data_IF_522207148605
#
_entry.id   IF_522207148605
#
_cell.length_a   1.000
_cell.length_b   1.000
_cell.length_c   1.000
_cell.angle_alpha   90.00
_cell.angle_beta   90.00
_cell.angle_gamma   90.00
#
_symmetry.space_group_name_H-M   'P 1'
#
loop_
_entity.id
_entity.type
_entity.pdbx_description
1 polymer ?
#
# COMPACT_ATOMS: atom_id res chain seq x y z
N UNK A 1 -26.09 67.36 48.17
CA UNK A 1 -26.92 65.52 48.11
C UNK A 1 -27.17 65.50 46.86
N UNK A 2 -27.47 66.59 45.96
CA UNK A 2 -28.40 66.56 44.69
C UNK A 2 -27.26 65.42 43.82
N UNK A 3 -26.26 65.27 43.94
CA UNK A 3 -25.41 64.57 42.71
C UNK A 3 -24.96 63.47 43.06
N UNK A 4 -25.34 62.82 44.22
CA UNK A 4 -24.78 61.52 44.39
C UNK A 4 -26.26 60.56 44.50
N UNK A 5 -27.58 61.47 43.98
CA UNK A 5 -29.13 60.53 43.91
C UNK A 5 -28.90 60.04 42.13
N UNK A 6 -27.90 61.23 41.23
CA UNK A 6 -27.99 60.55 39.93
C UNK A 6 -26.92 59.48 39.69
N UNK A 7 -25.94 58.93 40.54
CA UNK A 7 -25.27 58.22 40.13
C UNK A 7 -25.77 56.98 40.98
N UNK A 8 -26.92 57.00 41.81
CA UNK A 8 -27.33 55.86 42.74
C UNK A 8 -28.23 55.22 41.40
N UNK A 9 -28.92 56.43 40.70
CA UNK A 9 -29.53 55.56 39.88
C UNK A 9 -29.10 54.87 38.44
N UNK A 10 -28.03 55.74 38.18
CA UNK A 10 -27.05 54.95 37.18
C UNK A 10 -26.55 53.64 37.00
N UNK A 11 -26.29 53.42 38.82
CA UNK A 11 -26.06 51.75 39.22
C UNK A 11 -27.26 51.32 39.30
N UNK A 12 -28.33 51.80 39.60
CA UNK A 12 -29.35 50.37 39.47
C UNK A 12 -29.91 49.95 38.15
N UNK A 13 -29.60 50.51 36.92
CA UNK A 13 -29.47 50.38 35.88
C UNK A 13 -28.78 49.08 35.30
N UNK A 14 -27.82 48.79 35.71
CA UNK A 14 -27.02 48.10 35.62
C UNK A 14 -27.03 46.84 36.07
N UNK A 15 -28.05 46.24 36.45
CA UNK A 15 -28.47 45.09 37.80
C UNK A 15 -29.60 44.39 37.25
N UNK A 16 -30.21 44.80 36.19
CA UNK A 16 -31.10 44.33 35.23
C UNK A 16 -30.74 43.31 33.63
N UNK A 17 -29.81 42.20 34.03
CA UNK A 17 -29.26 41.09 33.58
C UNK A 17 -30.56 40.23 34.30
N UNK A 18 -31.87 40.48 33.45
CA UNK A 18 -32.40 39.14 34.05
C UNK A 18 -31.73 37.93 33.35
N UNK A 19 -31.02 36.88 34.06
CA UNK A 19 -31.15 35.82 33.31
C UNK A 19 -32.06 35.03 33.42
N UNK A 20 -32.30 35.23 31.87
CA UNK A 20 -33.48 34.25 31.79
C UNK A 20 -32.82 33.22 30.69
N UNK A 21 -32.87 32.26 31.88
CA UNK A 21 -32.41 30.71 31.55
C UNK A 21 -33.71 30.84 30.28
N UNK A 22 -34.06 31.02 29.79
CA UNK A 22 -35.21 30.83 28.34
C UNK A 22 -34.21 28.96 28.19
N UNK A 23 -35.30 28.40 28.32
CA UNK A 23 -34.98 26.85 27.72
C UNK A 23 -36.01 26.36 26.85
N UNK A 24 -35.19 26.12 25.36
CA UNK A 24 -35.93 25.98 24.60
C UNK A 24 -37.14 24.39 25.16
N UNK A 25 -38.37 24.88 24.49
CA UNK A 25 -39.55 24.02 25.32
C UNK A 25 -39.45 22.33 24.71
N UNK A 26 -39.13 22.49 23.83
CA UNK A 26 -39.13 21.10 22.81
C UNK A 26 -38.14 20.02 23.50
N UNK A 27 -38.20 19.01 23.87
CA UNK A 27 -37.58 18.39 24.61
C UNK A 27 -37.10 17.16 23.52
N UNK A 28 -35.89 16.23 23.71
CA UNK A 28 -35.49 15.20 23.38
C UNK A 28 -35.64 13.76 24.31
N UNK A 29 -36.23 12.72 24.01
CA UNK A 29 -36.54 11.59 24.97
C UNK A 29 -36.07 10.25 24.59
N UNK A 30 -36.86 9.09 25.33
CA UNK A 30 -36.11 7.67 24.55
C UNK A 30 -36.86 7.56 23.23
N UNK A 31 -38.05 8.10 23.12
CA UNK A 31 -38.86 7.92 21.94
C UNK A 31 -38.13 8.19 20.32
N UNK A 32 -37.41 9.44 20.59
CA UNK A 32 -36.56 10.23 19.53
C UNK A 32 -35.77 8.95 19.13
N UNK A 33 -34.95 8.22 19.94
CA UNK A 33 -33.73 7.33 19.71
C UNK A 33 -34.27 6.06 19.10
N UNK A 34 -33.77 5.87 17.96
CA UNK A 34 -34.32 4.76 17.05
C UNK A 34 -33.15 3.76 17.51
N UNK A 35 -31.66 3.92 17.27
CA UNK A 35 -31.41 2.82 17.93
C UNK A 35 -29.08 3.79 18.14
N UNK A 36 -28.71 3.19 19.11
CA UNK A 36 -27.34 3.80 19.20
C UNK A 36 -26.89 2.32 18.92
N UNK A 37 -26.02 2.39 17.88
CA UNK A 37 -24.83 1.03 17.56
C UNK A 37 -23.26 1.40 17.52
N UNK A 38 -22.55 0.62 18.49
CA UNK A 38 -21.40 1.07 18.42
C UNK A 38 -20.60 0.16 17.31
N UNK A 39 -19.58 1.59 16.76
CA UNK A 39 -18.92 1.28 15.61
C UNK A 39 -17.22 1.64 16.17
N UNK A 40 -16.20 1.26 15.24
CA UNK A 40 -14.95 1.29 15.52
C UNK A 40 -14.59 2.67 15.92
N UNK A 41 -14.04 3.01 17.28
CA UNK A 41 -13.83 4.31 17.87
C UNK A 41 -15.18 4.74 18.34
N UNK A 42 -16.12 4.88 18.54
CA UNK A 42 -17.47 5.59 18.98
C UNK A 42 -18.71 4.71 18.68
N UNK A 43 -19.74 5.56 18.70
CA UNK A 43 -20.89 4.97 17.86
C UNK A 43 -21.97 5.87 17.06
N UNK A 44 -23.14 5.22 16.27
CA UNK A 44 -23.65 5.90 15.67
C UNK A 44 -25.00 5.90 16.42
N UNK A 45 -25.51 7.41 16.85
CA UNK A 45 -27.15 7.29 17.11
C UNK A 45 -27.66 7.98 15.86
N UNK A 46 -28.73 6.78 15.98
CA UNK A 46 -29.71 7.37 14.46
C UNK A 46 -31.10 7.40 15.76
N UNK A 47 -32.01 8.41 15.35
CA UNK A 47 -33.20 9.66 16.15
C UNK A 47 -34.02 9.93 15.11
N UNK A 48 -34.93 10.19 15.42
CA UNK A 48 -35.97 11.40 14.85
C UNK A 48 -36.26 12.69 15.53
N UNK A 49 -36.13 13.58 14.88
CA UNK A 49 -36.56 14.67 15.68
C UNK A 49 -38.02 15.01 15.93
N UNK A 50 -38.33 15.95 17.03
CA UNK A 50 -39.37 16.39 16.46
C UNK A 50 -40.16 17.26 15.83
N UNK A 51 -40.67 17.50 15.44
CA UNK A 51 -41.68 18.35 14.26
C UNK A 51 -41.75 19.66 14.90
N UNK A 52 -40.97 20.74 14.74
CA UNK A 52 -40.84 21.68 15.58
C UNK A 52 -40.09 22.57 14.45
N UNK A 53 -40.99 24.06 13.95
CA UNK A 53 -40.35 24.79 12.65
C UNK A 53 -39.01 25.84 13.63
N UNK A 54 -38.90 25.89 14.81
CA UNK A 54 -38.08 26.27 15.37
C UNK A 54 -36.83 25.36 15.84
N UNK A 55 -36.83 24.36 15.75
CA UNK A 55 -35.59 23.43 16.09
C UNK A 55 -34.49 23.96 14.65
N UNK A 56 -33.42 23.89 15.41
CA UNK A 56 -32.33 23.96 14.34
C UNK A 56 -31.05 23.00 14.01
N UNK A 57 -31.05 22.52 15.46
CA UNK A 57 -29.89 21.58 15.30
C UNK A 57 -30.11 20.54 17.01
N UNK A 58 -29.62 19.19 16.89
CA UNK A 58 -28.98 18.48 18.17
C UNK A 58 -27.64 18.54 18.38
N UNK A 59 -27.56 18.24 19.56
CA UNK A 59 -26.25 18.36 20.14
C UNK A 59 -25.84 17.33 21.17
N UNK A 60 -24.89 16.68 20.92
CA UNK A 60 -24.52 15.50 21.97
C UNK A 60 -23.17 16.38 22.99
N UNK A 61 -22.96 16.03 23.96
CA UNK A 61 -21.82 16.18 25.03
C UNK A 61 -21.77 14.99 25.53
N UNK A 62 -19.90 14.46 25.19
CA UNK A 62 -20.10 13.60 26.32
C UNK A 62 -18.43 13.56 26.46
N UNK A 63 -17.74 12.71 27.56
CA UNK A 63 -16.02 13.00 27.37
C UNK A 63 -15.95 11.54 26.86
N UNK A 64 -14.64 12.27 26.17
CA UNK A 64 -13.65 11.15 24.85
C UNK A 64 -12.82 10.24 26.08
N UNK A 65 -11.77 9.94 24.87
CA UNK A 65 -10.47 8.92 25.77
C UNK A 65 -10.08 9.68 26.70
N UNK A 66 -9.74 10.66 26.66
CA UNK A 66 -9.06 11.29 27.30
C UNK A 66 -9.56 12.36 28.64
N UNK A 67 -10.91 12.15 28.58
CA UNK A 67 -11.61 13.11 29.33
C UNK A 67 -12.02 14.36 29.09
N UNK A 68 -11.94 14.83 28.04
CA UNK A 68 -12.19 15.74 27.11
C UNK A 68 -13.47 15.71 26.68
N UNK A 69 -13.83 16.95 27.17
CA UNK A 69 -15.52 17.24 26.53
C UNK A 69 -15.84 17.64 25.48
N UNK A 70 -16.51 16.48 24.12
CA UNK A 70 -16.79 16.75 23.08
C UNK A 70 -17.92 16.96 22.86
N UNK A 71 -18.50 17.96 21.99
CA UNK A 71 -19.69 18.31 21.25
C UNK A 71 -19.80 17.98 19.68
N UNK A 72 -21.26 17.35 19.69
CA UNK A 72 -21.41 16.58 18.82
C UNK A 72 -22.69 17.59 18.47
N UNK A 73 -22.78 18.04 16.96
CA UNK A 73 -24.09 18.80 16.17
C UNK A 73 -24.21 17.75 14.89
N UNK A 74 -25.88 17.50 15.41
CA UNK A 74 -26.48 17.46 13.83
C UNK A 74 -27.50 18.46 13.43
N UNK A 75 -27.37 18.57 12.32
CA UNK A 75 -28.77 19.63 11.79
C UNK A 75 -30.06 19.44 12.23
N UNK A 76 -31.01 19.31 11.88
CA UNK A 76 -32.59 19.44 12.03
C UNK A 76 -33.09 18.90 11.07
N UNK A 77 -32.48 18.45 9.76
CA UNK A 77 -32.44 17.42 8.32
C UNK A 77 -31.41 15.99 9.01
N UNK A 78 -30.90 15.55 9.63
CA UNK A 78 -30.09 14.89 10.07
C UNK A 78 -31.13 14.17 10.68
N UNK A 79 -30.84 12.82 10.38
CA UNK A 79 -31.06 11.41 11.00
C UNK A 79 -30.37 10.29 11.87
N UNK A 80 -28.61 10.89 11.78
CA UNK A 80 -27.75 9.96 12.70
C UNK A 80 -26.65 11.25 13.15
N UNK A 81 -26.00 10.53 13.93
CA UNK A 81 -24.68 11.22 14.43
C UNK A 81 -23.76 10.30 15.01
N UNK A 82 -22.84 10.38 14.71
CA UNK A 82 -21.40 10.11 15.24
C UNK A 82 -20.92 10.74 16.17
N UNK A 83 -20.63 9.69 16.91
CA UNK A 83 -19.85 10.09 18.76
C UNK A 83 -19.02 9.68 18.68
N UNK A 84 -17.95 9.90 18.07
CA UNK A 84 -16.02 9.32 17.70
C UNK A 84 -15.08 9.92 19.15
N UNK A 85 -14.40 9.52 19.47
CA UNK A 85 -13.44 9.89 20.42
C UNK A 85 -12.79 9.19 21.08
N UNK A 86 -12.49 7.79 20.86
CA UNK A 86 -12.45 6.47 21.32
C UNK A 86 -11.36 5.50 21.07
N UNK A 87 -10.14 5.38 21.79
CA UNK A 87 -9.31 4.26 21.20
C UNK A 87 -9.14 2.76 21.25
N UNK A 88 -9.95 2.68 22.88
CA UNK A 88 -10.52 1.51 23.23
C UNK A 88 -11.92 1.26 23.67
N UNK A 89 -12.39 0.11 23.18
CA UNK A 89 -14.41 -0.45 23.14
C UNK A 89 -14.80 0.21 24.73
N UNK A 90 -15.55 0.97 25.04
CA UNK A 90 -15.79 1.46 26.00
C UNK A 90 -17.43 0.57 26.39
N UNK A 91 -17.85 0.73 27.80
CA UNK A 91 -19.27 0.07 27.88
C UNK A 91 -19.74 0.95 28.78
N UNK A 92 -21.07 1.86 28.65
CA UNK A 92 -21.94 2.85 29.18
C UNK A 92 -21.24 3.93 29.31
N UNK A 93 -20.71 4.58 28.04
CA UNK A 93 -20.24 5.90 27.98
C UNK A 93 -21.34 6.96 28.45
N UNK A 94 -21.16 7.70 29.25
CA UNK A 94 -22.73 8.64 29.45
C UNK A 94 -22.05 9.88 28.60
N UNK A 95 -23.26 10.75 27.98
CA UNK A 95 -23.32 11.51 27.41
C UNK A 95 -25.02 12.72 27.56
N UNK A 96 -25.09 13.61 27.02
CA UNK A 96 -25.92 14.36 26.91
C UNK A 96 -26.47 14.86 26.40
N UNK A 97 -27.84 15.19 25.90
CA UNK A 97 -28.22 15.12 24.76
C UNK A 97 -29.55 16.24 24.35
N UNK A 98 -29.12 17.28 24.24
CA UNK A 98 -30.05 18.95 24.17
C UNK A 98 -30.37 18.88 22.68
N UNK A 99 -31.83 19.73 22.51
CA UNK A 99 -32.39 20.26 21.07
C UNK A 99 -32.23 21.57 21.07
N UNK A 100 -31.25 22.26 20.30
CA UNK A 100 -31.05 23.75 19.85
C UNK A 100 -32.06 24.18 18.76
N UNK A 101 -32.45 25.36 19.42
CA UNK A 101 -33.88 26.28 18.15
C UNK A 101 -32.63 27.42 17.42
N UNK A 102 -32.87 28.06 16.57
CA UNK A 102 -32.86 28.69 15.99
C UNK A 102 -32.22 30.30 16.64
N UNK A 103 -32.61 30.42 17.68
CA UNK A 103 -32.04 31.73 18.49
C UNK A 103 -30.51 30.80 19.59
N UNK A 104 -30.48 30.16 18.98
CA UNK A 104 -29.73 28.97 19.95
C UNK A 104 -29.50 28.77 21.61
N UNK A 105 -30.65 28.50 21.75
CA UNK A 105 -31.34 28.47 23.25
C UNK A 105 -31.09 26.94 23.22
N UNK A 106 -30.89 26.45 24.23
CA UNK A 106 -30.76 24.75 24.40
C UNK A 106 -32.40 24.11 25.29
N UNK A 107 -32.27 23.19 24.81
CA UNK A 107 -33.98 22.17 25.54
C UNK A 107 -32.99 22.08 27.28
N UNK A 108 -34.03 21.62 27.82
CA UNK A 108 -33.76 20.17 29.04
C UNK A 108 -33.12 19.43 28.37
N UNK A 109 -31.49 18.61 29.37
CA UNK A 109 -30.73 17.99 28.84
C UNK A 109 -31.57 16.61 29.08
N UNK A 110 -31.46 15.27 28.12
CA UNK A 110 -31.07 14.12 28.03
C UNK A 110 -30.13 13.45 28.06
N UNK A 111 -30.02 12.63 29.61
CA UNK A 111 -29.24 11.44 28.90
C UNK A 111 -29.18 10.11 28.69
N UNK A 112 -28.49 9.88 27.73
CA UNK A 112 -28.16 8.82 27.12
C UNK A 112 -26.54 8.10 27.91
N UNK A 113 -26.37 6.70 27.42
CA UNK A 113 -25.68 5.92 27.43
C UNK A 113 -25.35 5.01 25.89
N UNK A 114 -24.09 4.68 25.26
CA UNK A 114 -23.62 4.28 25.14
C UNK A 114 -22.51 3.47 24.88
N UNK A 115 -22.30 2.32 24.06
CA UNK A 115 -21.24 1.56 23.86
C UNK A 115 -20.21 1.88 22.45
N UNK A 116 -19.13 1.30 22.82
CA UNK A 116 -17.81 1.93 21.74
C UNK A 116 -17.26 0.10 21.50
N UNK A 117 -16.72 0.56 19.97
CA UNK A 117 -15.85 -0.49 19.82
C UNK A 117 -14.31 -0.39 19.83
N UNK A 118 -13.00 -1.20 20.36
CA UNK A 118 -12.09 -0.17 19.67
C UNK A 118 -11.87 0.22 18.00
N UNK A 119 -10.90 1.26 18.55
CA UNK A 119 -10.61 1.79 16.89
C UNK A 119 -9.88 1.05 15.91
N UNK A 120 -10.27 1.74 14.66
CA UNK A 120 -8.90 1.25 13.89
C UNK A 120 -7.66 0.71 14.23
N UNK A 121 -6.74 2.04 14.20
CA UNK A 121 -6.04 1.75 15.31
C UNK A 121 -5.09 1.04 16.43
N UNK A 122 -6.42 0.29 17.21
CA UNK A 122 -6.07 -0.60 18.25
C UNK A 122 -6.39 -1.58 17.99
N UNK A 123 -7.30 -1.86 16.88
CA UNK A 123 -7.98 -2.90 16.41
C UNK A 123 -6.80 -3.77 15.16
N UNK A 124 -6.09 -3.25 14.79
CA UNK A 124 -4.67 -3.25 13.75
C UNK A 124 -4.20 -4.24 14.02
N UNK A 125 -3.94 -4.17 15.50
CA UNK A 125 -2.92 -5.37 16.23
C UNK A 125 -3.39 -6.22 16.68
N UNK A 126 -4.84 -6.76 16.77
CA UNK A 126 -5.14 -7.97 17.13
C UNK A 126 -5.10 -9.21 16.21
N UNK A 127 -4.80 -8.80 14.64
CA UNK A 127 -4.39 -9.89 13.72
C UNK A 127 -2.85 -9.13 13.37
N UNK A 128 -2.24 -8.87 13.31
CA UNK A 128 -0.76 -8.42 13.12
C UNK A 128 -0.30 -9.36 13.40
N UNK A 129 0.70 -10.08 12.34
CA UNK A 129 1.73 -10.25 11.99
C UNK A 129 2.91 -10.22 11.85
N UNK A 130 4.36 -9.95 12.49
CA UNK A 130 5.81 -9.64 12.18
C UNK A 130 6.28 -11.44 11.60
N UNK A 131 6.27 -11.85 10.62
CA UNK A 131 7.32 -13.13 10.07
C UNK A 131 8.73 -12.62 8.85
N UNK A 132 10.02 -13.30 9.57
CA UNK A 132 10.77 -13.22 8.08
C UNK A 132 10.38 -12.91 6.87
N UNK A 133 11.63 -12.21 6.48
CA UNK A 133 11.65 -12.10 5.01
C UNK A 133 13.18 -11.31 4.47
N UNK A 134 12.89 -11.23 3.26
CA UNK A 134 13.98 -11.31 2.14
C UNK A 134 14.61 -9.64 2.62
N UNK A 135 15.85 -9.50 2.99
CA UNK A 135 16.57 -8.41 3.36
C UNK A 135 16.04 -7.38 4.15
N UNK A 136 14.98 -8.01 5.04
CA UNK A 136 13.90 -7.37 6.20
C UNK A 136 12.98 -8.01 6.51
N UNK A 137 11.91 -8.04 6.84
CA UNK A 137 10.46 -8.82 7.38
C UNK A 137 9.24 -8.75 6.41
N UNK A 138 8.17 -9.51 6.28
CA UNK A 138 7.06 -9.43 5.89
C UNK A 138 5.85 -8.99 7.05
N UNK A 139 5.11 -8.01 6.96
CA UNK A 139 4.04 -8.01 7.64
C UNK A 139 2.64 -7.99 7.20
N UNK A 140 1.77 -9.06 8.29
CA UNK A 140 0.26 -8.94 7.67
C UNK A 140 -0.86 -8.54 8.80
N UNK A 141 -1.86 -8.13 8.27
CA UNK A 141 -2.95 -7.72 9.06
C UNK A 141 -4.11 -7.52 8.38
N UNK A 142 -4.83 -7.82 9.56
CA UNK A 142 -6.84 -7.62 9.33
C UNK A 142 -7.27 -6.66 10.27
N UNK A 143 -7.78 -5.30 9.54
CA UNK A 143 -8.93 -4.45 10.49
C UNK A 143 -10.17 -5.07 10.23
N UNK A 144 -10.74 -5.27 10.95
CA UNK A 144 -12.34 -5.02 11.36
C UNK A 144 -13.14 -3.95 9.99
N UNK A 145 -14.39 -3.98 9.87
CA UNK A 145 -15.05 -3.42 9.10
C UNK A 145 -15.50 -1.98 9.53
N UNK A 146 -15.24 -1.04 9.23
CA UNK A 146 -15.51 0.43 9.66
C UNK A 146 -13.99 1.14 10.16
N UNK A 147 -12.74 0.17 10.00
CA UNK A 147 -11.46 0.37 10.66
C UNK A 147 -10.79 1.24 9.89
N UNK A 148 -10.05 2.37 9.96
CA UNK A 148 -9.14 2.84 9.35
C UNK A 148 -8.13 3.93 10.49
N UNK A 149 -7.03 4.16 9.93
CA UNK A 149 -6.27 4.86 10.76
C UNK A 149 -4.51 4.49 9.75
N UNK A 150 -4.33 5.07 10.53
CA UNK A 150 -2.07 5.30 10.13
C UNK A 150 -1.04 4.28 11.18
N UNK A 151 -0.51 3.80 10.13
CA UNK A 151 0.77 2.80 10.81
C UNK A 151 1.98 3.45 10.52
N UNK A 152 3.22 3.24 11.41
CA UNK A 152 4.45 3.35 10.79
C UNK A 152 5.17 1.98 11.66
N UNK A 153 5.83 1.54 10.38
CA UNK A 153 6.76 0.72 10.92
C UNK A 153 8.22 1.35 11.07
N UNK A 154 8.74 0.75 12.56
CA UNK A 154 10.29 0.80 12.02
C UNK A 154 10.97 -0.12 12.72
N UNK A 155 12.45 -0.25 12.49
CA UNK A 155 13.39 -1.16 12.79
C UNK A 155 14.09 -0.76 13.76
N UNK A 156 14.87 -1.50 15.17
CA UNK A 156 16.08 -0.51 15.29
C UNK A 156 17.67 -1.01 14.75
N UNK A 157 18.09 -0.50 14.21
CA UNK A 157 19.45 0.21 13.15
C UNK A 157 20.37 0.96 13.41
N UNK A 158 21.43 1.16 12.83
CA UNK A 158 22.41 1.87 12.98
C UNK A 158 21.98 3.18 12.40
N UNK A 159 21.74 4.35 12.74
CA UNK A 159 21.64 5.51 12.31
C UNK A 159 22.81 5.77 11.35
N UNK A 160 22.63 6.19 10.11
CA UNK A 160 23.00 6.78 8.88
C UNK A 160 24.18 7.71 9.11
N UNK A 161 24.04 8.82 10.19
CA UNK A 161 24.35 10.18 10.63
C UNK A 161 25.28 10.14 11.70
N UNK A 162 24.66 9.34 12.63
CA UNK A 162 24.92 8.94 13.98
C UNK A 162 25.90 8.01 14.15
N UNK A 163 25.89 6.85 13.32
CA UNK A 163 26.56 5.79 13.56
C UNK A 163 26.15 4.60 15.30
N UNK A 164 25.05 5.67 15.71
CA UNK A 164 24.01 4.65 16.62
C UNK A 164 23.29 4.10 16.59
N UNK A 165 22.57 3.26 17.96
CA UNK A 165 21.55 2.79 17.80
C UNK A 165 20.00 3.51 17.61
N UNK A 166 19.13 3.68 17.14
CA UNK A 166 18.31 4.34 16.44
C UNK A 166 17.16 3.64 16.04
N UNK A 167 16.15 3.96 16.73
CA UNK A 167 14.25 3.32 15.84
C UNK A 167 14.38 4.00 14.47
N UNK A 168 14.89 3.29 13.48
CA UNK A 168 14.35 4.00 11.93
C UNK A 168 13.21 3.47 11.45
N UNK A 169 12.42 4.67 10.73
CA UNK A 169 11.36 4.75 10.20
C UNK A 169 11.37 3.87 8.86
N UNK A 170 10.79 3.10 8.62
CA UNK A 170 10.83 1.62 7.51
C UNK A 170 10.13 2.36 6.38
N UNK A 171 8.62 2.78 7.13
CA UNK A 171 7.33 2.98 6.18
C UNK A 171 6.55 3.65 7.28
N UNK A 172 5.41 4.77 6.39
CA UNK A 172 4.18 5.36 6.75
C UNK A 172 3.19 5.12 6.22
N UNK A 173 2.11 4.31 6.58
CA UNK A 173 1.29 4.28 5.39
C UNK A 173 -0.56 4.50 6.52
N UNK A 174 -1.36 4.51 5.36
CA UNK A 174 -3.23 4.79 6.12
C UNK A 174 -3.32 2.86 5.82
N UNK A 175 -4.47 2.41 6.56
CA UNK A 175 -4.68 1.85 6.46
C UNK A 175 -6.26 1.68 6.49
N UNK A 176 -7.36 0.70 6.00
CA UNK A 176 -8.62 0.18 5.64
C UNK A 176 -8.90 -0.89 6.48
N UNK A 177 -9.99 -1.22 6.85
CA UNK A 177 -10.87 -2.53 6.78
C UNK A 177 -10.25 -3.54 5.99
N UNK A 178 -10.33 -4.87 5.98
CA UNK A 178 -9.88 -6.12 4.82
C UNK A 178 -8.37 -6.07 5.90
N UNK A 179 -8.21 -7.32 4.49
CA UNK A 179 -6.57 -7.79 4.91
C UNK A 179 -5.71 -7.45 3.93
N UNK A 180 -4.36 -7.20 4.38
CA UNK A 180 -3.29 -6.86 3.88
C UNK A 180 -1.92 -6.98 4.23
N UNK A 181 -0.96 -7.25 3.05
CA UNK A 181 0.10 -7.48 3.32
C UNK A 181 1.47 -7.17 3.18
N UNK A 182 2.47 -6.54 3.39
CA UNK A 182 3.23 -5.66 3.12
C UNK A 182 4.79 -6.76 3.21
N UNK A 183 6.07 -6.47 2.19
CA UNK A 183 7.31 -6.52 2.50
C UNK A 183 8.14 -5.47 2.45
N UNK A 184 8.64 -5.68 3.65
CA UNK A 184 9.70 -4.44 3.94
C UNK A 184 11.09 -4.77 4.12
N UNK A 185 11.36 -4.32 3.08
CA UNK A 185 13.43 -4.11 2.86
C UNK A 185 13.65 -3.38 3.66
N UNK A 186 14.94 -3.48 4.42
CA UNK A 186 16.12 -2.72 5.07
C UNK A 186 17.01 -2.51 3.99
N UNK A 187 17.47 -1.36 4.41
CA UNK A 187 19.25 -0.76 4.14
C UNK A 187 20.06 -1.37 4.79
N UNK A 188 20.13 -2.37 5.61
CA UNK A 188 21.35 -2.87 6.61
C UNK A 188 20.72 -4.35 6.44
N UNK A 189 22.18 -4.89 6.11
CA UNK A 189 21.86 -6.24 6.22
C UNK A 189 22.10 -6.99 7.74
N UNK A 190 21.30 -7.86 8.18
CA UNK A 190 21.13 -8.42 9.51
C UNK A 190 20.39 -9.60 9.54
N UNK A 191 20.86 -10.72 9.99
CA UNK A 191 20.30 -12.11 10.37
C UNK A 191 19.14 -11.62 11.34
N UNK A 192 18.87 -10.71 11.61
CA UNK A 192 17.50 -10.59 12.56
C UNK A 192 17.49 -8.83 13.01
N UNK A 193 16.23 -8.84 13.45
CA UNK A 193 16.11 -7.32 13.64
C UNK A 193 14.72 -6.98 14.50
N UNK A 194 14.83 -6.46 15.83
CA UNK A 194 13.72 -5.71 16.31
C UNK A 194 13.21 -4.67 15.69
N UNK A 195 11.57 -4.96 15.46
CA UNK A 195 10.93 -4.25 15.05
C UNK A 195 9.61 -3.76 15.36
N UNK A 196 9.29 -2.49 15.29
CA UNK A 196 8.89 -1.70 16.45
C UNK A 196 7.52 -1.21 15.41
N UNK A 197 5.91 -1.14 15.89
CA UNK A 197 5.01 -0.51 14.59
C UNK A 197 4.11 -0.28 15.43
N UNK A 198 3.69 1.29 15.29
CA UNK A 198 3.13 2.01 15.87
C UNK A 198 1.58 2.32 15.31
N UNK A 199 0.50 2.94 15.96
CA UNK A 199 -0.74 3.32 15.18
C UNK A 199 -0.69 5.11 15.78
N UNK A 200 -1.15 5.78 15.13
CA UNK A 200 -2.18 7.15 14.97
C UNK A 200 -3.40 7.17 15.64
N UNK A 201 -3.97 7.69 16.65
CA UNK A 201 -5.43 8.05 16.94
C UNK A 201 -5.90 9.04 15.62
N UNK A 202 -6.90 9.34 16.01
CA UNK A 202 -7.46 10.70 15.03
C UNK A 202 -6.52 12.08 15.18
N UNK A 203 -6.01 11.72 16.23
CA UNK A 203 -5.47 13.66 16.33
C UNK A 203 -3.81 13.54 16.28
N UNK A 204 -3.55 12.46 15.98
CA UNK A 204 -1.76 12.44 15.60
C UNK A 204 -0.80 11.85 17.02
N UNK A 205 -1.81 11.48 18.12
CA UNK A 205 -1.24 10.91 19.30
C UNK A 205 -0.67 9.22 19.08
N UNK A 206 0.23 8.39 19.00
CA UNK A 206 0.45 7.34 19.47
C UNK A 206 -0.42 6.69 20.08
N UNK A 207 -1.50 5.77 19.68
CA UNK A 207 -2.66 5.25 20.15
C UNK A 207 -1.67 3.63 20.37
N UNK A 208 -1.43 3.24 20.18
CA UNK A 208 -1.07 2.01 20.21
C UNK A 208 0.76 1.52 19.68
N UNK A 209 1.46 0.75 20.67
CA UNK A 209 2.92 0.60 20.21
C UNK A 209 3.07 -0.86 20.44
N UNK A 210 3.68 -1.85 19.44
CA UNK A 210 4.15 -3.20 19.79
C UNK A 210 5.59 -3.01 18.78
N UNK A 211 6.26 -4.37 19.82
CA UNK A 211 7.71 -4.63 19.84
C UNK A 211 8.02 -6.04 19.45
N UNK A 212 8.83 -6.58 18.19
CA UNK A 212 8.90 -7.55 17.90
C UNK A 212 10.63 -7.75 18.05
N UNK A 213 11.11 -8.67 18.66
CA UNK A 213 12.81 -8.91 19.17
C UNK A 213 12.99 -9.81 18.25
N UNK A 214 14.04 -9.82 17.67
CA UNK A 214 14.96 -10.79 17.14
C UNK A 214 13.84 -11.78 15.53
N UNK A 215 12.84 -10.91 14.58
CA UNK A 215 13.17 -11.05 13.53
C UNK A 215 14.03 -11.31 12.55
N UNK A 216 14.00 -12.71 12.54
CA UNK A 216 15.04 -12.92 11.28
C UNK A 216 14.68 -12.29 10.26
N UNK A 217 15.71 -12.24 9.40
CA UNK A 217 16.14 -11.57 8.42
C UNK A 217 16.63 -12.29 7.38
N UNK A 218 16.56 -12.45 5.79
CA UNK A 218 17.23 -13.67 4.81
C UNK A 218 18.05 -12.48 3.74
N UNK A 219 18.97 -12.36 4.00
CA UNK A 219 19.85 -11.52 3.15
C UNK A 219 20.06 -12.29 1.89
N UNK A 220 19.89 -11.37 0.58
CA UNK A 220 19.67 -11.59 -0.78
C UNK A 220 20.88 -11.15 -1.35
N UNK A 221 21.43 -12.41 -2.15
CA UNK A 221 22.11 -12.33 -3.30
C UNK A 221 21.76 -12.34 -4.73
N UNK A 222 22.09 -11.53 -5.34
CA UNK A 222 22.25 -11.98 -6.61
C UNK A 222 23.07 -13.28 -7.39
N UNK A 223 22.24 -14.21 -8.33
CA UNK A 223 23.09 -15.24 -8.59
C UNK A 223 24.18 -15.15 -9.81
N UNK A 224 25.46 -15.38 -9.69
CA UNK A 224 26.03 -14.97 -11.29
C UNK A 224 25.44 -16.03 -12.17
N UNK A 225 25.42 -15.29 -13.36
CA UNK A 225 25.16 -16.37 -14.51
C UNK A 225 26.07 -17.51 -14.60
N UNK A 226 27.33 -17.10 -14.21
CA UNK A 226 28.34 -18.68 -14.25
C UNK A 226 28.00 -19.62 -13.37
N UNK A 227 26.91 -19.56 -12.32
CA UNK A 227 26.96 -20.08 -11.44
C UNK A 227 25.99 -21.44 -11.53
N UNK A 228 25.07 -20.81 -12.35
CA UNK A 228 24.06 -22.12 -13.54
C UNK A 228 24.92 -22.76 -14.56
N UNK A 229 23.78 -23.54 -15.44
CA UNK A 229 23.24 -24.11 -16.41
C UNK A 229 22.53 -23.29 -17.26
N UNK A 230 22.38 -22.62 -17.95
CA UNK A 230 21.07 -22.03 -18.43
C UNK A 230 21.06 -22.92 -20.36
N UNK A 231 19.49 -23.60 -20.17
CA UNK A 231 18.73 -24.64 -20.97
C UNK A 231 17.86 -23.86 -21.44
N UNK A 232 18.08 -23.40 -22.84
CA UNK A 232 16.99 -22.80 -23.73
C UNK A 232 15.98 -24.07 -24.21
N UNK A 233 15.08 -23.47 -24.28
CA UNK A 233 13.70 -24.58 -24.63
C UNK A 233 13.13 -24.05 -25.79
N UNK A 234 12.55 -22.63 -25.75
CA UNK A 234 12.19 -21.84 -26.69
C UNK A 234 12.28 -20.79 -27.27
N UNK A 235 13.65 -20.14 -26.85
CA UNK A 235 14.19 -19.01 -27.49
C UNK A 235 14.59 -19.29 -28.43
N UNK A 236 14.40 -18.17 -29.10
CA UNK A 236 14.93 -18.05 -30.57
C UNK A 236 16.71 -17.53 -31.34
N UNK A 237 16.99 -17.65 -31.91
CA UNK A 237 18.38 -17.34 -31.83
C UNK A 237 18.65 -16.73 -33.66
N UNK A 238 18.72 -15.93 -34.11
CA UNK A 238 18.77 -15.47 -35.29
C UNK A 238 20.00 -14.69 -35.61
N UNK A 239 20.93 -15.65 -36.58
CA UNK A 239 22.26 -14.46 -36.67
C UNK A 239 22.25 -13.28 -37.58
N UNK A 240 20.93 -13.63 -38.50
CA UNK A 240 21.01 -12.54 -39.68
C UNK A 240 19.95 -10.92 -38.47
N UNK A 241 19.20 -11.57 -37.30
CA UNK A 241 18.75 -10.45 -36.33
C UNK A 241 19.16 -9.98 -35.14
N UNK A 242 19.14 -9.00 -34.54
CA UNK A 242 19.40 -8.67 -33.05
C UNK A 242 18.53 -9.47 -32.26
N UNK A 243 18.54 -10.86 -32.26
CA UNK A 243 17.85 -11.84 -31.27
C UNK A 243 18.44 -13.16 -31.35
N UNK A 244 19.16 -12.82 -29.89
CA UNK A 244 19.80 -14.02 -29.24
C UNK A 244 19.38 -14.33 -27.64
N UNK A 245 19.48 -15.46 -27.36
CA UNK A 245 19.21 -16.07 -25.98
C UNK A 245 20.57 -15.43 -25.24
N UNK A 246 21.63 -14.82 -25.64
CA UNK A 246 22.81 -14.61 -24.99
C UNK A 246 22.48 -12.99 -24.19
N UNK A 247 21.32 -12.92 -24.84
CA UNK A 247 21.07 -11.30 -24.05
C UNK A 247 20.36 -11.09 -22.76
N UNK A 248 19.97 -12.69 -22.11
CA UNK A 248 19.35 -12.37 -21.12
C UNK A 248 19.91 -12.14 -20.26
N UNK A 249 21.35 -12.27 -19.91
CA UNK A 249 22.43 -12.85 -18.78
C UNK A 249 23.89 -11.72 -19.55
N UNK A 250 24.14 -10.64 -20.53
CA UNK A 250 25.16 -9.86 -20.75
C UNK A 250 24.85 -8.89 -19.82
N UNK A 251 24.21 -8.45 -18.36
CA UNK A 251 24.29 -7.47 -17.73
C UNK A 251 23.85 -6.45 -18.31
N UNK A 252 23.06 -6.08 -19.47
CA UNK A 252 22.57 -5.11 -19.67
C UNK A 252 21.05 -4.56 -20.08
N UNK A 253 21.28 -4.35 -18.52
CA UNK A 253 19.88 -3.91 -17.63
C UNK A 253 18.82 -3.25 -18.70
N UNK A 254 19.40 -2.61 -19.70
CA UNK A 254 18.64 -1.19 -20.13
C UNK A 254 18.79 -1.39 -21.83
N UNK A 255 19.01 -2.14 -22.34
CA UNK A 255 19.53 -2.23 -24.05
C UNK A 255 20.49 -1.24 -24.65
N UNK A 256 21.13 -0.35 -23.76
CA UNK A 256 22.48 0.01 -24.46
C UNK A 256 23.69 -0.74 -25.39
N UNK A 257 23.84 -1.61 -24.70
CA UNK A 257 25.60 -1.94 -25.25
C UNK A 257 24.71 -2.81 -26.77
N UNK A 258 23.81 -3.13 -26.58
CA UNK A 258 23.11 -4.03 -27.97
C UNK A 258 22.30 -2.82 -28.83
N UNK A 259 22.01 -1.75 -28.58
CA UNK A 259 21.87 -0.60 -29.77
C UNK A 259 23.11 -0.35 -30.39
N UNK A 260 23.81 -0.28 -29.40
CA UNK A 260 25.35 0.72 -30.07
C UNK A 260 25.94 -0.70 -30.89
N UNK A 261 26.22 -2.01 -30.46
CA UNK A 261 26.57 -2.80 -31.57
C UNK A 261 25.75 -3.11 -32.92
N UNK A 262 24.42 -3.13 -32.50
CA UNK A 262 23.22 -3.60 -34.23
C UNK A 262 22.96 -2.05 -34.40
N UNK A 263 23.36 -1.42 -34.06
CA UNK A 263 23.00 -0.12 -34.78
C UNK A 263 21.44 0.08 -34.77
N UNK A 264 20.40 0.07 -35.21
CA UNK A 264 19.29 0.48 -35.52
C UNK A 264 18.11 -0.72 -34.77
N UNK A 265 18.74 -1.70 -34.41
CA UNK A 265 18.36 -2.93 -34.00
C UNK A 265 18.34 -3.09 -32.61
N UNK A 266 17.50 -3.02 -32.07
CA UNK A 266 17.65 -3.50 -30.27
C UNK A 266 17.64 -5.09 -30.02
N UNK A 267 19.16 -5.40 -29.71
CA UNK A 267 19.04 -6.82 -29.57
C UNK A 267 18.30 -7.31 -28.14
N UNK A 268 17.26 -8.10 -28.18
CA UNK A 268 16.84 -8.72 -27.24
C UNK A 268 16.54 -10.06 -27.31
N UNK A 269 16.09 -11.03 -26.20
CA UNK A 269 15.63 -12.15 -26.06
C UNK A 269 14.49 -12.39 -26.42
N UNK A 270 13.64 -13.42 -27.34
CA UNK A 270 12.70 -13.54 -27.72
C UNK A 270 12.45 -14.99 -27.85
N UNK A 271 11.07 -15.53 -26.93
CA UNK A 271 10.96 -16.40 -27.18
C UNK A 271 9.81 -17.06 -28.03
N UNK A 272 9.57 -18.21 -28.46
CA UNK A 272 8.41 -18.19 -29.27
C UNK A 272 8.40 -19.09 -31.21
N UNK A 273 7.48 -19.76 -31.53
CA UNK A 273 6.24 -19.38 -31.63
C UNK A 273 5.67 -20.05 -30.71
N UNK A 274 4.20 -19.33 -30.44
CA UNK A 274 3.30 -20.91 -29.36
C UNK A 274 4.03 -20.80 -27.98
N UNK A 275 4.50 -19.87 -27.48
CA UNK A 275 5.58 -20.38 -26.28
C UNK A 275 4.85 -20.20 -24.80
N UNK A 276 3.08 -19.60 -24.96
CA UNK A 276 2.69 -19.89 -24.20
C UNK A 276 2.01 -21.03 -23.10
N UNK A 277 2.06 -20.95 -21.44
CA UNK A 277 1.91 -21.97 -20.95
C UNK A 277 3.30 -22.81 -20.96
N UNK A 278 4.23 -22.93 -21.48
CA UNK A 278 5.37 -23.78 -21.95
C UNK A 278 6.38 -23.09 -21.03
N UNK A 279 7.28 -24.02 -20.71
CA UNK A 279 8.70 -23.60 -20.20
C UNK A 279 9.68 -22.93 -21.27
N UNK A 280 9.95 -21.32 -20.98
CA UNK A 280 10.70 -20.94 -22.21
C UNK A 280 12.31 -21.01 -21.97
N UNK A 281 12.33 -20.94 -20.55
CA UNK A 281 14.22 -21.96 -20.28
C UNK A 281 14.21 -22.42 -18.92
N UNK A 282 15.26 -23.20 -18.48
CA UNK A 282 15.37 -23.81 -17.43
C UNK A 282 16.96 -23.38 -16.95
N UNK A 283 16.89 -22.97 -15.82
CA UNK A 283 17.80 -23.24 -14.86
C UNK A 283 18.47 -24.09 -13.95
N UNK A 284 19.81 -24.68 -14.38
CA UNK A 284 20.53 -25.59 -13.52
C UNK A 284 21.45 -24.92 -12.39
N UNK A 285 20.91 -24.94 -11.44
CA UNK A 285 21.75 -24.09 -10.01
C UNK A 285 23.20 -25.28 -9.68
N UNK A 286 22.78 -26.33 -10.37
CA UNK A 286 24.26 -27.05 -9.95
C UNK A 286 24.38 -27.60 -8.30
N UNK A 287 23.85 -27.09 -7.46
CA UNK A 287 23.61 -27.55 -6.31
C UNK A 287 21.66 -26.99 -6.25
N UNK A 288 21.22 -27.47 -5.21
CA UNK A 288 19.90 -26.68 -4.61
C UNK A 288 20.06 -25.36 -3.24
N UNK A 289 19.62 -24.42 -4.07
CA UNK A 289 19.80 -22.88 -3.28
C UNK A 289 18.23 -22.94 -2.74
N UNK A 290 18.45 -21.53 -1.56
CA UNK A 290 17.28 -21.01 -1.19
C UNK A 290 16.85 -19.66 -2.14
N UNK A 291 15.73 -20.15 -2.79
CA UNK A 291 15.08 -18.89 -4.05
C UNK A 291 14.42 -18.09 -3.29
N UNK A 292 14.63 -17.24 -3.84
CA UNK A 292 14.50 -15.61 -3.15
C UNK A 292 13.48 -14.93 -3.95
N UNK A 293 13.66 -14.93 -5.31
CA UNK A 293 13.07 -14.43 -6.16
C UNK A 293 13.53 -13.93 -8.10
N UNK A 294 13.06 -13.66 -8.65
CA UNK A 294 13.71 -13.32 -10.05
C UNK A 294 13.25 -11.67 -10.14
N UNK A 295 14.21 -11.03 -11.53
CA UNK A 295 13.94 -9.69 -11.91
C UNK A 295 14.14 -9.84 -13.35
N UNK A 296 12.91 -9.69 -14.14
CA UNK A 296 12.99 -9.63 -15.67
C UNK A 296 13.02 -8.50 -16.12
N UNK A 297 13.84 -7.74 -16.67
CA UNK A 297 14.03 -6.76 -17.60
C UNK A 297 13.11 -6.55 -18.90
N UNK A 298 13.12 -5.40 -19.70
CA UNK A 298 12.16 -4.82 -20.65
C UNK A 298 13.50 -4.01 -21.14
N UNK A 299 13.73 -4.15 -22.73
CA UNK A 299 14.59 -2.26 -23.26
C UNK A 299 14.00 -1.83 -23.13
N UNK A 300 14.71 -0.39 -22.54
CA UNK A 300 13.97 1.08 -22.42
C UNK A 300 13.56 1.90 -23.64
N UNK A 301 12.39 2.35 -24.05
CA UNK A 301 12.08 2.87 -25.09
C UNK A 301 12.89 3.66 -25.76
N UNK A 302 13.63 3.72 -26.82
CA UNK A 302 14.39 4.88 -27.56
C UNK A 302 13.72 5.38 -28.22
N UNK A 303 13.28 6.94 -28.68
CA UNK A 303 13.11 7.39 -29.88
C UNK A 303 13.84 7.86 -30.61
N UNK A 304 14.27 7.45 -31.74
CA UNK A 304 15.10 7.66 -32.85
C UNK A 304 14.37 8.87 -34.24
N UNK A 305 14.86 10.04 -33.54
CA UNK A 305 14.12 11.05 -34.71
C UNK A 305 14.31 11.10 -35.69
N UNK A 306 15.88 10.72 -36.46
CA UNK A 306 16.17 10.66 -37.88
C UNK A 306 15.94 9.51 -38.57
N UNK A 307 15.22 8.52 -37.88
CA UNK A 307 14.58 7.60 -38.84
C UNK A 307 13.31 7.26 -38.89
N UNK A 308 12.37 8.45 -37.68
CA UNK A 308 10.68 8.49 -37.80
C UNK A 308 10.39 7.21 -36.90
N UNK A 309 11.51 6.56 -36.52
CA UNK A 309 10.76 4.95 -35.82
C UNK A 309 10.87 5.13 -34.51
N UNK A 310 9.63 4.87 -33.85
CA UNK A 310 9.56 4.39 -32.28
C UNK A 310 9.71 3.15 -31.86
N UNK A 311 10.92 2.99 -31.47
CA UNK A 311 11.23 1.81 -30.71
C UNK A 311 10.32 1.25 -29.49
N UNK A 312 9.01 1.04 -29.73
CA UNK A 312 8.25 0.49 -28.74
C UNK A 312 8.90 -0.63 -28.13
N UNK A 313 9.39 -0.82 -27.29
CA UNK A 313 10.00 -1.94 -26.39
C UNK A 313 8.56 -3.59 -26.20
N UNK A 314 8.75 -3.64 -27.80
CA UNK A 314 7.75 -4.72 -27.94
C UNK A 314 6.47 -4.87 -27.09
N UNK A 315 5.74 -3.91 -26.83
CA UNK A 315 4.85 -3.75 -26.09
C UNK A 315 3.69 -4.96 -25.54
N UNK A 316 3.11 -5.47 -26.52
CA UNK A 316 2.45 -7.01 -27.01
C UNK A 316 3.24 -7.70 -26.82
N UNK A 317 4.25 -8.41 -26.34
CA UNK A 317 5.25 -9.18 -26.10
C UNK A 317 5.96 -9.38 -24.42
N UNK A 318 5.61 -7.83 -23.89
CA UNK A 318 5.81 -7.69 -22.38
C UNK A 318 5.01 -8.88 -21.47
N UNK A 319 5.39 -9.70 -20.40
CA UNK A 319 4.50 -10.67 -20.11
C UNK A 319 3.51 -9.73 -18.97
N UNK A 320 2.49 -10.46 -18.97
CA UNK A 320 1.55 -9.81 -17.88
C UNK A 320 0.89 -11.10 -17.14
N UNK A 321 1.49 -11.97 -17.54
CA UNK A 321 1.08 -13.12 -16.74
C UNK A 321 2.30 -14.21 -16.66
N UNK A 322 2.90 -14.41 -14.92
CA UNK A 322 4.13 -14.98 -15.56
C UNK A 322 3.92 -16.44 -13.75
N UNK A 323 4.40 -17.40 -14.04
CA UNK A 323 4.80 -18.51 -13.49
C UNK A 323 6.06 -18.76 -13.33
N UNK A 324 6.44 -18.98 -12.32
CA UNK A 324 7.70 -19.84 -11.85
C UNK A 324 7.88 -20.76 -11.03
N UNK A 325 8.40 -21.82 -11.39
CA UNK A 325 8.23 -23.54 -10.92
C UNK A 325 9.51 -23.66 -10.41
N UNK A 326 10.08 -24.37 -9.23
CA UNK A 326 11.52 -25.16 -8.93
C UNK A 326 11.07 -26.39 -9.09
N UNK A 327 12.11 -26.93 -9.18
CA UNK A 327 12.46 -28.52 -8.53
C UNK A 327 13.65 -29.23 -8.62
N UNK A 328 13.42 -30.09 -7.82
CA UNK A 328 15.13 -31.18 -6.93
C UNK A 328 15.24 -31.92 -8.32
N UNK A 329 14.20 -32.31 -8.68
CA UNK A 329 14.66 -34.15 -10.11
C UNK A 329 13.81 -33.54 -11.11
N UNK A 330 13.34 -32.30 -11.85
CA UNK A 330 12.58 -31.52 -12.98
C UNK A 330 11.60 -32.64 -13.14
N UNK A 331 10.85 -33.69 -12.43
CA UNK A 331 9.66 -34.14 -12.48
C UNK A 331 8.29 -33.56 -11.69
N UNK A 332 8.65 -33.09 -10.46
CA UNK A 332 7.91 -32.66 -10.06
C UNK A 332 8.56 -31.29 -9.80
N UNK A 333 7.66 -30.49 -9.92
CA UNK A 333 7.40 -29.36 -9.91
C UNK A 333 6.63 -28.36 -8.90
N UNK A 334 7.22 -27.39 -7.60
CA UNK A 334 6.53 -26.32 -6.93
C UNK A 334 6.35 -24.97 -7.77
N UNK A 335 5.33 -24.31 -7.24
CA UNK A 335 5.23 -23.23 -7.99
C UNK A 335 5.88 -22.22 -6.60
N UNK A 336 6.84 -21.38 -6.99
CA UNK A 336 7.60 -20.55 -6.10
C UNK A 336 7.31 -19.26 -6.33
N UNK A 337 6.61 -18.61 -7.03
CA UNK A 337 6.21 -17.38 -8.00
C UNK A 337 5.45 -17.25 -8.63
N UNK A 338 4.75 -15.99 -8.78
CA UNK A 338 3.87 -15.68 -10.12
C UNK A 338 3.58 -14.44 -9.87
N UNK A 339 3.39 -13.63 -10.76
CA UNK A 339 2.99 -12.36 -11.19
C UNK A 339 1.53 -12.06 -12.36
N UNK A 340 0.30 -12.04 -12.27
CA UNK A 340 -0.58 -11.92 -13.07
C UNK A 340 -1.06 -10.40 -13.10
N UNK A 341 -1.62 -10.01 -14.03
CA UNK A 341 -2.29 -8.50 -14.35
C UNK A 341 -3.22 -8.83 -15.66
N UNK A 342 -4.10 -7.86 -15.50
CA UNK A 342 -5.29 -8.29 -16.84
C UNK A 342 -4.03 -7.52 -18.18
N UNK A 343 -4.39 -8.14 -19.01
CA UNK A 343 -3.48 -8.18 -20.51
C UNK A 343 -4.27 -7.00 -21.04
N UNK A 344 -5.56 -6.31 -20.92
CA UNK A 344 -6.52 -5.06 -21.21
C UNK A 344 -5.60 -4.15 -19.92
N UNK A 345 -4.76 -3.92 -19.29
CA UNK A 345 -4.42 -3.09 -17.81
C UNK A 345 -4.08 -1.57 -18.89
N UNK A 346 -4.17 -0.65 -18.37
CA UNK A 346 -4.09 0.61 -18.94
C UNK A 346 -2.85 0.49 -19.41
N UNK A 347 -2.26 1.06 -20.07
CA UNK A 347 -0.67 0.88 -21.01
C UNK A 347 0.01 2.48 -19.45
N UNK A 348 -0.61 2.89 -19.06
CA UNK A 348 0.40 3.89 -18.27
C UNK A 348 0.69 2.96 -16.79
N UNK A 349 -0.19 1.98 -16.36
CA UNK A 349 -0.43 1.37 -14.98
C UNK A 349 0.62 0.14 -15.14
N UNK A 350 0.82 -0.57 -16.09
CA UNK A 350 1.84 -2.02 -16.60
C UNK A 350 3.04 -1.48 -15.89
N UNK A 351 3.69 -2.50 -15.40
CA UNK A 351 4.98 -2.53 -15.04
C UNK A 351 5.99 -2.42 -16.12
N UNK A 352 6.34 -2.71 -17.29
CA UNK A 352 6.66 -1.95 -18.21
C UNK A 352 6.62 -0.60 -18.94
N UNK A 353 5.39 -0.24 -17.90
CA UNK A 353 5.19 1.44 -18.63
C UNK A 353 6.01 2.52 -18.11
N UNK A 354 6.99 2.22 -17.19
CA UNK A 354 8.14 2.89 -16.24
C UNK A 354 9.10 3.16 -17.41
N UNK A 355 9.20 1.99 -18.24
CA UNK A 355 10.56 1.82 -19.50
C UNK A 355 10.27 3.36 -20.21
N UNK A 356 9.13 4.59 -19.99
CA UNK A 356 9.13 5.69 -21.10
C UNK A 356 9.19 6.09 -20.30
N UNK A 357 11.09 6.53 -20.34
CA UNK A 357 11.32 7.39 -19.77
C UNK A 357 10.53 8.68 -20.44
N UNK A 358 9.97 9.47 -18.86
CA UNK A 358 8.76 10.28 -18.88
C UNK A 358 8.44 11.01 -20.27
N UNK A 359 7.07 10.04 -20.33
CA UNK A 359 6.25 10.31 -21.58
C UNK A 359 6.08 11.31 -22.25
N UNK A 360 7.20 12.11 -22.77
CA UNK A 360 7.87 12.80 -23.73
C UNK A 360 8.64 12.25 -24.42
N UNK A 361 8.54 12.42 -25.80
CA UNK A 361 8.80 11.59 -27.08
C UNK A 361 9.88 12.13 -27.09
N UNK A 362 10.89 12.15 -26.05
CA UNK A 362 12.45 13.20 -26.20
C UNK A 362 13.57 12.01 -26.57
N UNK A 363 13.94 12.32 -27.00
CA UNK A 363 15.34 11.36 -27.27
C UNK A 363 15.97 11.18 -26.33
N UNK A 364 16.40 9.81 -25.84
CA UNK A 364 17.02 9.64 -25.45
C UNK A 364 18.05 9.42 -25.88
N UNK A 365 19.27 10.70 -25.16
CA UNK A 365 20.40 10.63 -25.89
C UNK A 365 21.11 9.37 -25.29
N UNK A 366 22.57 8.89 -25.47
CA UNK A 366 23.19 7.60 -25.01
C UNK A 366 23.51 8.12 -23.69
N UNK A 367 23.72 9.44 -23.04
CA UNK A 367 24.29 9.53 -21.71
C UNK A 367 22.58 9.18 -20.98
N UNK A 368 21.68 9.91 -21.61
CA UNK A 368 20.21 9.83 -21.32
C UNK A 368 19.96 8.39 -21.07
N UNK A 369 20.21 7.78 -21.59
CA UNK A 369 20.06 5.94 -21.19
C UNK A 369 21.08 5.81 -20.26
N UNK A 370 22.12 5.88 -20.19
CA UNK A 370 22.97 5.65 -19.13
C UNK A 370 22.54 5.96 -17.71
N UNK A 371 22.16 7.26 -18.07
CA UNK A 371 21.86 7.46 -16.48
C UNK A 371 19.99 7.13 -16.25
N UNK A 372 19.53 6.40 -17.04
CA UNK A 372 17.96 6.18 -17.26
C UNK A 372 17.63 4.87 -16.00
N UNK A 373 16.92 4.83 -15.10
CA UNK A 373 16.58 3.25 -14.72
C UNK A 373 16.35 2.43 -15.27
N UNK A 374 16.58 1.33 -14.88
CA UNK A 374 16.42 -0.12 -15.63
C UNK A 374 15.20 0.02 -14.99
N UNK A 375 14.15 -0.63 -16.10
CA UNK A 375 12.59 -0.95 -16.17
C UNK A 375 12.63 -2.52 -15.72
N UNK A 376 11.81 -3.13 -14.81
CA UNK A 376 11.65 -4.54 -14.65
C UNK A 376 10.87 -4.84 -13.84
N UNK A 377 10.16 -5.84 -13.59
CA UNK A 377 9.21 -6.70 -12.75
C UNK A 377 10.23 -7.53 -12.13
N UNK A 378 9.70 -7.46 -10.84
CA UNK A 378 9.66 -8.43 -9.71
C UNK A 378 8.85 -8.92 -9.06
N UNK A 379 9.40 -10.62 -9.15
CA UNK A 379 8.66 -11.36 -8.79
C UNK A 379 9.23 -12.46 -7.44
N UNK A 380 9.08 -11.67 -6.52
CA UNK A 380 9.73 -12.07 -5.13
C UNK A 380 8.82 -13.31 -4.79
N UNK A 381 9.88 -14.23 -3.98
CA UNK A 381 9.42 -15.54 -3.61
C UNK A 381 8.54 -15.21 -2.19
N UNK A 382 7.95 -16.49 -1.58
CA UNK A 382 7.87 -16.01 0.41
C UNK A 382 8.98 -16.80 0.34
N UNK A 383 9.81 -16.52 1.85
CA UNK A 383 10.53 -17.23 2.29
C UNK A 383 10.37 -18.69 2.95
N UNK A 384 10.74 -20.05 2.01
CA UNK A 384 10.78 -21.14 1.80
C UNK A 384 12.14 -21.76 2.97
N UNK A 385 12.05 -22.57 3.38
CA UNK A 385 13.09 -23.74 3.83
C UNK A 385 13.37 -24.52 2.48
N UNK A 386 12.19 -24.92 2.03
CA UNK A 386 13.29 -26.08 0.51
C UNK A 386 13.68 -24.89 0.08
N UNK A 387 14.74 -25.89 -0.52
CA UNK A 387 16.28 -25.45 -1.35
C UNK A 387 15.57 -26.03 -2.50
N UNK A 388 16.07 -25.65 -4.06
CA UNK A 388 15.38 -26.11 -5.12
C UNK A 388 17.06 -25.83 -5.79
N UNK A 389 17.10 -27.19 -7.01
CA UNK A 389 18.29 -27.20 -7.67
C UNK A 389 17.94 -26.67 -9.11
N UNK A 390 16.77 -26.90 -9.41
CA UNK A 390 15.94 -26.36 -10.89
C UNK A 390 15.36 -25.49 -11.07
N UNK A 391 15.19 -24.55 -11.93
CA UNK A 391 13.84 -23.49 -12.09
C UNK A 391 13.19 -23.12 -13.44
N UNK A 392 12.37 -22.78 -13.76
CA UNK A 392 12.01 -23.14 -15.04
C UNK A 392 11.19 -21.87 -15.28
N UNK A 393 11.08 -20.78 -16.01
CA UNK A 393 9.92 -19.79 -16.36
C UNK A 393 8.79 -19.53 -17.05
N UNK A 394 7.89 -19.55 -16.93
CA UNK A 394 6.52 -20.15 -18.08
C UNK A 394 5.49 -19.01 -18.15
N UNK A 395 5.63 -18.25 -19.05
CA UNK A 395 4.60 -16.61 -19.88
C UNK A 395 3.05 -17.57 -19.66
N UNK A 396 2.34 -16.92 -19.05
CA UNK A 396 0.63 -17.31 -19.50
C UNK A 396 0.79 -16.22 -20.61
N UNK A 397 0.20 -15.86 -20.50
CA UNK A 397 0.16 -14.34 -21.23
C UNK A 397 0.93 -12.78 -21.49
N UNK A 398 0.33 -12.20 -22.28
CA UNK A 398 1.23 -10.66 -22.66
C UNK A 398 0.43 -9.58 -22.61
N UNK A 399 0.69 -8.68 -22.28
CA UNK A 399 -0.15 -7.16 -22.45
C UNK A 399 -0.37 -7.08 -24.34
N UNK A 400 -1.72 -6.55 -23.86
CA UNK A 400 -2.25 -6.24 -25.54
C UNK A 400 -1.56 -4.90 -26.20
N UNK A 401 -1.28 -4.86 -27.52
CA UNK A 401 -1.16 -2.99 -28.05
C UNK A 401 -1.66 -2.09 -27.21
N UNK A 402 -1.07 -0.87 -27.16
CA UNK A 402 -2.18 0.21 -26.39
C UNK A 402 -2.99 0.63 -27.22
N UNK A 403 -3.26 0.35 -28.27
CA UNK A 403 -4.88 0.31 -28.94
C UNK A 403 -5.50 -0.47 -28.95
N UNK A 404 -5.25 -1.22 -27.91
CA UNK A 404 -6.26 -2.55 -27.45
C UNK A 404 -6.37 -4.02 -28.20
N UNK A 405 -5.63 -3.67 -29.45
CA UNK A 405 -5.20 -4.79 -30.26
C UNK A 405 -4.29 -6.05 -30.01
N UNK A 406 -4.94 -7.42 -29.58
CA UNK A 406 -3.92 -8.51 -29.90
C UNK A 406 -3.10 -7.99 -30.92
N UNK A 407 -2.02 -8.08 -31.72
CA UNK A 407 -1.25 -8.20 -32.27
C UNK A 407 0.37 -9.26 -32.18
N UNK A 408 -0.36 -10.07 -31.06
CA UNK A 408 0.53 -11.47 -30.74
C UNK A 408 0.13 -12.76 -30.78
N UNK A 409 -0.49 -13.19 -32.06
CA UNK A 409 -1.35 -13.87 -32.27
C UNK A 409 -0.28 -14.93 -32.42
N UNK A 410 0.79 -14.91 -32.98
CA UNK A 410 2.01 -16.06 -32.88
C UNK A 410 2.38 -16.89 -31.47
N UNK A 411 1.78 -15.90 -30.26
CA UNK A 411 2.34 -16.12 -28.90
C UNK A 411 3.64 -16.35 -28.20
N UNK A 412 4.48 -15.13 -28.42
CA UNK A 412 5.89 -14.19 -28.64
C UNK A 412 6.07 -13.53 -27.80
N UNK A 413 7.13 -13.82 -26.55
CA UNK A 413 7.73 -13.37 -25.42
C UNK A 413 8.61 -13.00 -25.54
N UNK A 414 9.32 -11.55 -24.85
CA UNK A 414 10.17 -10.85 -25.27
C UNK A 414 10.63 -10.79 -23.89
N UNK A 415 11.95 -11.12 -23.28
CA UNK A 415 12.99 -10.47 -21.90
C UNK A 415 14.08 -9.73 -22.84
N UNK A 416 14.70 -8.62 -21.90
CA UNK A 416 15.62 -8.42 -22.01
C UNK A 416 17.39 -8.65 -21.30
N UNK A 417 16.81 -8.74 -20.19
CA UNK A 417 17.76 -9.48 -19.08
C UNK A 417 17.11 -10.01 -17.81
N UNK A 418 17.57 -11.19 -17.28
CA UNK A 418 17.07 -12.01 -16.18
C UNK A 418 18.31 -12.19 -14.95
N UNK A 419 17.20 -12.19 -14.12
CA UNK A 419 18.47 -11.90 -12.89
C UNK A 419 17.71 -12.93 -11.61
N UNK A 420 18.42 -13.77 -11.29
CA UNK A 420 17.73 -14.71 -10.45
C UNK A 420 18.74 -14.29 -8.82
N UNK A 421 17.63 -14.30 -7.99
CA UNK A 421 18.14 -14.32 -6.15
C UNK A 421 18.21 -15.32 -5.54
N UNK A 422 18.87 -15.48 -4.63
CA UNK A 422 19.19 -16.69 -3.63
C UNK A 422 19.31 -15.69 -2.54
N UNK A 423 19.01 -16.73 -1.46
CA UNK A 423 19.23 -16.21 0.06
C UNK A 423 20.95 -16.04 0.22
N UNK A 424 21.52 -15.48 0.56
CA UNK A 424 22.81 -15.19 1.05
C UNK A 424 23.11 -16.50 1.76
N UNK A 425 24.27 -17.76 1.76
CA UNK A 425 24.23 -18.59 2.35
C UNK A 425 25.59 -17.85 4.15
N UNK A 426 25.10 -17.74 5.01
CA UNK A 426 26.30 -17.46 6.12
C UNK A 426 27.39 -18.58 6.19
#
# INVERSE_FOLDING_TARGET
MRKYIYLLCIFALFCACEDNDDVFPVGFSQENIREIRPIPGGAVMYYNLPSDLDLMAIRVRYKDAFGQEIMREGSYASYSLILHGFNEGRKGVEGCVTLCNRGGVESEVYNITFDTKDSGPIAFFNELKIKPGWNGFSMSYNVPEGGEGMAHVFYVGKNPLTEELDTLLVKSFTFHAGKDSLNLQLKQEASAHTVVVRTEDFRGYVAKQQIWENVKSYNLMKLDPEAFVFENKLGINDPNTAISTDYLFDGDMKGFTSMALNGNNMGTFIAGPMCFGKPLFELDLKEAKQLAGVRIYTVLSINCPFLGILFNAYENRVPCDITIEASNDRIIWDQVGNYSESRDLDPGLRWAARCKGNATFTLMSELALKNAEPCYLSVDFPVLEKRYRYLRVIVNDTFVARDGKDYNTQEHVTFHEFELYIGKEE
#
